data_IF_430481735860
#
_entry.id   IF_430481735860
#
_cell.length_a   1.000
_cell.length_b   1.000
_cell.length_c   1.000
_cell.angle_alpha   90.00
_cell.angle_beta   90.00
_cell.angle_gamma   90.00
#
_symmetry.space_group_name_H-M   'P 1'
#
loop_
_entity.id
_entity.type
_entity.pdbx_description
1 polymer ?
#
# COMPACT_ATOMS: atom_id res chain seq x y z
N UNK A 1 6.76 -11.55 -13.53
CA UNK A 1 7.47 -11.70 -12.59
C UNK A 1 7.32 -12.85 -11.99
N UNK A 2 6.61 -13.51 -11.52
CA UNK A 2 6.47 -15.37 -11.02
C UNK A 2 7.62 -16.28 -11.35
N UNK A 3 7.30 -16.19 -12.60
CA UNK A 3 8.85 -16.88 -13.37
C UNK A 3 10.08 -16.76 -12.84
N UNK A 4 10.97 -15.51 -12.91
CA UNK A 4 11.94 -14.79 -12.61
C UNK A 4 11.88 -14.86 -10.95
N UNK A 5 10.81 -15.18 -9.82
CA UNK A 5 11.17 -15.54 -8.70
C UNK A 5 11.15 -16.87 -8.61
N UNK A 6 10.35 -17.56 -8.83
CA UNK A 6 10.85 -19.38 -9.01
C UNK A 6 12.34 -19.90 -9.67
N UNK A 7 12.60 -18.73 -10.89
CA UNK A 7 14.43 -19.46 -11.26
C UNK A 7 15.03 -18.79 -10.41
N UNK A 8 14.85 -17.75 -9.99
CA UNK A 8 16.52 -17.18 -8.78
C UNK A 8 16.09 -17.75 -6.95
N UNK A 9 14.93 -18.45 -6.84
CA UNK A 9 14.33 -19.11 -5.97
C UNK A 9 14.95 -21.12 -6.21
N UNK A 10 14.89 -21.48 -7.13
CA UNK A 10 15.83 -22.45 -7.66
C UNK A 10 17.44 -22.24 -7.43
N UNK A 11 17.76 -20.89 -8.19
CA UNK A 11 19.59 -20.85 -8.45
C UNK A 11 19.75 -20.77 -6.81
N UNK A 12 18.86 -19.92 -5.82
CA UNK A 12 19.25 -19.82 -4.31
C UNK A 12 19.32 -21.01 -3.17
N UNK A 13 18.25 -22.15 -3.93
CA UNK A 13 18.38 -23.59 -3.21
C UNK A 13 19.67 -24.03 -3.37
N UNK A 14 19.72 -24.34 -4.98
CA UNK A 14 20.99 -25.05 -5.50
C UNK A 14 22.90 -24.10 -5.11
N UNK A 15 22.11 -23.05 -4.68
CA UNK A 15 23.38 -22.55 -4.09
C UNK A 15 23.84 -22.77 -3.10
N UNK A 16 22.48 -23.25 -2.28
CA UNK A 16 22.57 -23.74 -0.35
C UNK A 16 23.55 -24.82 -0.50
N UNK A 17 22.64 -26.02 -1.61
CA UNK A 17 23.15 -26.95 -1.46
C UNK A 17 24.42 -27.03 -1.50
N UNK A 18 25.41 -26.74 -2.30
CA UNK A 18 26.64 -26.47 -2.84
C UNK A 18 27.62 -26.29 -1.71
N UNK A 19 27.13 -25.18 -1.08
CA UNK A 19 27.74 -24.87 0.06
C UNK A 19 27.73 -25.76 1.55
N UNK A 20 26.61 -26.37 1.13
CA UNK A 20 26.68 -27.51 2.45
C UNK A 20 27.54 -28.37 2.31
N UNK A 21 27.78 -28.69 0.52
CA UNK A 21 28.72 -29.65 0.37
C UNK A 21 30.20 -29.35 0.49
N UNK A 22 30.73 -28.30 0.50
CA UNK A 22 31.73 -27.71 0.88
C UNK A 22 32.23 -28.13 1.61
N UNK A 23 34.07 -29.33 1.50
CA UNK A 23 34.74 -29.46 2.76
C UNK A 23 35.57 -28.53 3.06
N UNK A 24 35.51 -28.78 4.40
CA UNK A 24 35.82 -27.78 5.16
C UNK A 24 37.29 -28.01 6.29
N UNK A 25 37.89 -29.79 5.64
CA UNK A 25 39.12 -29.95 6.59
C UNK A 25 39.93 -29.71 5.92
N UNK A 26 41.37 -29.47 6.41
CA UNK A 26 42.29 -29.87 6.17
C UNK A 26 43.73 -30.93 7.01
N UNK A 27 43.61 -31.82 5.56
CA UNK A 27 45.00 -33.07 6.33
C UNK A 27 45.85 -31.86 6.73
N UNK A 28 45.92 -32.43 8.38
CA UNK A 28 47.23 -32.23 9.37
C UNK A 28 48.72 -33.07 8.58
N UNK A 29 49.34 -32.52 8.89
CA UNK A 29 50.97 -33.60 8.58
C UNK A 29 50.84 -34.88 9.31
N UNK A 30 50.03 -34.72 10.48
CA UNK A 30 50.12 -36.04 11.61
C UNK A 30 48.70 -36.76 11.22
N UNK A 31 47.68 -36.84 9.67
CA UNK A 31 46.61 -37.86 9.48
C UNK A 31 45.70 -37.18 10.58
N UNK A 32 45.57 -36.29 11.26
CA UNK A 32 44.41 -35.83 11.92
C UNK A 32 43.40 -35.01 10.57
N UNK A 33 42.08 -34.78 10.16
CA UNK A 33 41.71 -34.15 9.63
C UNK A 33 40.99 -33.33 11.02
N UNK A 34 41.69 -31.32 10.63
CA UNK A 34 41.47 -30.47 11.53
C UNK A 34 40.39 -29.79 10.72
N UNK A 35 39.24 -29.32 11.33
CA UNK A 35 38.41 -28.29 10.55
C UNK A 35 38.98 -26.89 10.86
N UNK A 36 39.47 -26.48 9.71
CA UNK A 36 39.80 -25.07 9.10
C UNK A 36 38.73 -23.87 9.76
N UNK A 37 38.71 -23.18 10.69
CA UNK A 37 37.94 -22.10 11.15
C UNK A 37 38.41 -21.31 9.99
N UNK A 38 38.74 -20.67 8.86
CA UNK A 38 38.52 -19.75 7.70
C UNK A 38 37.96 -20.64 6.83
N UNK A 39 37.92 -21.60 6.82
CA UNK A 39 37.41 -22.56 5.79
C UNK A 39 35.57 -23.02 6.02
N UNK A 40 35.12 -23.13 7.14
CA UNK A 40 34.17 -23.00 8.07
C UNK A 40 33.57 -21.67 7.89
N UNK A 41 34.11 -20.56 8.27
CA UNK A 41 33.71 -19.32 8.53
C UNK A 41 33.35 -18.94 6.70
N UNK A 42 34.16 -19.21 5.29
CA UNK A 42 33.90 -19.24 4.37
C UNK A 42 32.40 -19.83 3.92
N UNK A 43 32.18 -21.68 4.20
CA UNK A 43 31.06 -21.77 3.71
C UNK A 43 29.90 -21.53 4.75
N UNK A 44 30.20 -20.79 5.67
CA UNK A 44 28.87 -19.87 6.10
C UNK A 44 28.92 -18.68 5.66
N UNK A 45 29.23 -18.47 4.65
CA UNK A 45 29.48 -17.29 4.09
C UNK A 45 28.42 -17.36 2.69
N UNK A 46 29.08 -18.57 2.12
CA UNK A 46 28.48 -19.06 1.14
C UNK A 46 26.73 -19.68 1.26
N UNK A 47 26.49 -19.94 2.65
CA UNK A 47 25.54 -20.60 3.07
C UNK A 47 24.42 -19.10 3.09
N UNK A 48 25.24 -18.06 3.61
CA UNK A 48 24.30 -16.92 4.37
C UNK A 48 23.93 -16.10 2.87
N UNK A 49 24.71 -16.15 1.34
CA UNK A 49 24.41 -15.48 0.50
C UNK A 49 23.44 -16.71 -0.40
N UNK A 50 23.34 -17.22 -0.34
CA UNK A 50 22.35 -18.83 -0.67
C UNK A 50 21.47 -18.54 -0.07
N UNK A 51 21.09 -17.95 1.65
CA UNK A 51 20.10 -17.58 2.25
C UNK A 51 19.17 -16.20 1.70
N UNK A 52 20.15 -15.65 1.19
CA UNK A 52 19.41 -13.74 0.88
C UNK A 52 18.88 -14.00 -0.72
N UNK A 53 19.63 -15.10 -1.54
CA UNK A 53 19.11 -14.98 -2.71
C UNK A 53 17.70 -16.01 -2.38
N UNK A 54 17.82 -17.14 -2.10
CA UNK A 54 16.32 -17.70 -1.55
C UNK A 54 15.27 -17.03 -0.93
N UNK A 55 15.49 -16.45 -0.38
CA UNK A 55 14.35 -15.25 1.07
C UNK A 55 13.90 -14.43 -0.59
N UNK A 56 14.94 -13.29 -1.15
CA UNK A 56 14.78 -12.28 -1.98
C UNK A 56 13.62 -12.78 -3.38
N UNK A 57 14.04 -14.34 -3.57
CA UNK A 57 13.38 -14.80 -4.62
C UNK A 57 11.65 -15.40 -3.91
N UNK A 58 11.38 -16.03 -3.00
CA UNK A 58 10.47 -16.12 -2.32
C UNK A 58 9.61 -15.17 -1.90
N UNK A 59 10.10 -14.00 -1.53
CA UNK A 59 9.10 -12.93 -1.12
C UNK A 59 9.03 -12.18 -3.16
N UNK A 60 10.06 -12.61 -3.98
CA UNK A 60 8.82 -12.08 -5.33
C UNK A 60 7.75 -12.91 -5.54
N UNK A 61 8.03 -14.27 -5.16
CA UNK A 61 6.45 -14.92 -5.55
C UNK A 61 5.34 -14.42 -4.57
N UNK A 62 5.66 -14.60 -3.49
CA UNK A 62 4.44 -13.94 -2.59
C UNK A 62 4.10 -12.39 -2.98
N UNK A 63 4.97 -11.88 -3.22
CA UNK A 63 4.03 -10.58 -3.12
C UNK A 63 3.66 -10.55 -4.58
N UNK A 64 4.23 -11.42 -5.60
CA UNK A 64 3.04 -11.23 -6.92
C UNK A 64 1.93 -12.17 -6.77
N UNK A 65 1.82 -12.84 -5.71
CA UNK A 65 0.38 -13.43 -5.14
C UNK A 65 -1.26 -12.29 -4.66
N UNK A 66 -0.04 -11.79 -3.73
CA UNK A 66 -1.04 -10.62 -3.29
C UNK A 66 -1.48 -9.68 -3.87
N UNK A 67 -0.42 -8.85 -5.16
CA UNK A 67 -0.79 -7.86 -6.20
C UNK A 67 -1.49 -8.71 -6.94
N UNK A 68 -2.00 -9.54 -7.43
CA UNK A 68 -2.98 -10.56 -8.09
C UNK A 68 -4.27 -10.15 -7.18
N UNK A 69 -4.41 -10.49 -5.93
CA UNK A 69 -5.39 -10.59 -5.57
C UNK A 69 -6.15 -8.82 -5.25
N UNK A 70 -4.77 -8.24 -5.01
CA UNK A 70 -5.09 -6.82 -4.85
C UNK A 70 -5.77 -6.04 -6.06
N UNK A 71 -5.30 -6.38 -7.33
CA UNK A 71 -5.73 -6.00 -8.63
C UNK A 71 -7.34 -7.03 -8.83
N UNK A 72 -7.12 -7.53 -8.06
CA UNK A 72 -8.79 -8.94 -8.64
C UNK A 72 -9.56 -7.93 -8.03
N UNK A 73 -9.57 -7.27 -6.29
CA UNK A 73 -10.14 -6.45 -5.82
C UNK A 73 -10.47 -5.31 -6.23
N UNK A 74 -9.37 -4.66 -6.35
CA UNK A 74 -9.43 -3.71 -7.09
C UNK A 74 -10.14 -3.14 -8.47
N UNK A 75 -10.11 -4.76 -9.19
CA UNK A 75 -10.35 -4.38 -11.01
C UNK A 75 -11.69 -4.54 -11.02
N UNK A 76 -12.82 -6.01 -9.74
CA UNK A 76 -13.83 -5.79 -9.17
C UNK A 76 -14.45 -4.36 -8.66
N UNK A 77 -13.51 -3.23 -7.51
CA UNK A 77 -14.51 -2.18 -7.46
C UNK A 77 -14.28 -1.19 -8.77
N UNK A 78 -13.40 -1.14 -9.26
CA UNK A 78 -13.33 -0.18 -10.70
C UNK A 78 -14.32 -0.97 -11.57
N UNK A 79 -14.72 -2.39 -11.54
CA UNK A 79 -15.11 -2.49 -12.92
C UNK A 79 -17.08 -2.40 -12.40
N UNK A 80 -17.52 -2.31 -11.18
CA UNK A 80 -18.59 -1.38 -10.57
C UNK A 80 -18.56 0.04 -11.07
N UNK A 81 -17.49 0.38 -10.83
CA UNK A 81 -17.34 2.07 -10.84
C UNK A 81 -16.73 2.42 -12.56
N UNK A 82 -16.69 1.77 -12.99
CA UNK A 82 -16.18 1.88 -14.59
C UNK A 82 -17.67 1.61 -15.17
N UNK A 83 -18.25 0.53 -15.13
CA UNK A 83 -19.96 0.42 -15.21
C UNK A 83 -20.23 1.69 -15.38
N UNK A 84 -20.59 2.51 -14.42
CA UNK A 84 -21.28 3.74 -13.74
C UNK A 84 -21.01 4.55 -14.35
N UNK A 85 -19.54 4.60 -14.77
CA UNK A 85 -18.86 5.68 -15.73
C UNK A 85 -18.82 5.76 -17.25
N UNK A 86 -19.26 4.45 -17.84
CA UNK A 86 -19.27 4.77 -19.33
C UNK A 86 -20.42 5.11 -19.99
N UNK A 87 -21.67 5.59 -19.18
CA UNK A 87 -22.47 6.22 -19.63
C UNK A 87 -22.49 7.26 -18.54
N UNK A 88 -21.26 8.09 -18.73
CA UNK A 88 -21.47 9.58 -18.16
C UNK A 88 -20.50 9.99 -19.13
N UNK A 89 -20.09 10.10 -20.13
CA UNK A 89 -19.76 11.45 -21.18
C UNK A 89 -20.73 12.06 -21.15
N UNK A 90 -21.22 12.89 -19.98
CA UNK A 90 -21.91 14.01 -20.51
C UNK A 90 -20.91 15.32 -19.39
N UNK A 91 -21.11 16.25 -20.55
CA UNK A 91 -20.53 17.43 -21.17
C UNK A 91 -19.85 17.84 -18.96
N UNK A 92 -18.72 17.95 -18.68
CA UNK A 92 -18.11 18.34 -17.67
C UNK A 92 -18.13 19.70 -17.54
N UNK A 93 -19.19 20.31 -16.72
CA UNK A 93 -19.49 21.60 -16.65
C UNK A 93 -17.81 22.15 -15.43
N UNK A 94 -17.21 23.28 -16.14
CA UNK A 94 -15.61 23.68 -15.30
C UNK A 94 -16.50 23.84 -13.86
N UNK A 95 -15.80 22.86 -12.53
CA UNK A 95 -16.09 23.20 -11.06
C UNK A 95 -15.90 24.21 -10.88
N UNK A 96 -16.15 25.19 -10.47
CA UNK A 96 -15.91 26.80 -9.49
C UNK A 96 -14.88 25.90 -8.66
N UNK A 97 -13.80 26.74 -8.75
CA UNK A 97 -12.80 27.12 -7.87
C UNK A 97 -13.14 27.86 -6.75
N UNK A 98 -13.61 26.89 -5.61
CA UNK A 98 -14.03 27.63 -4.17
C UNK A 98 -12.73 27.58 -3.27
N UNK A 99 -12.81 28.28 -2.21
CA UNK A 99 -11.49 28.64 -1.81
C UNK A 99 -11.78 27.60 -0.70
N UNK A 100 -13.19 26.80 0.07
CA UNK A 100 -13.32 25.74 0.51
C UNK A 100 -12.59 24.24 0.22
N UNK A 101 -12.65 24.51 -1.19
CA UNK A 101 -12.14 23.42 -1.79
C UNK A 101 -10.46 22.94 -1.86
N UNK A 102 -10.09 24.04 -1.62
CA UNK A 102 -8.99 24.54 -1.86
C UNK A 102 -8.31 24.41 -0.51
N UNK A 103 -8.59 24.67 0.62
CA UNK A 103 -8.36 24.47 1.96
C UNK A 103 -8.75 22.88 1.85
N UNK A 104 -9.87 22.23 1.81
CA UNK A 104 -10.10 21.12 1.96
C UNK A 104 -8.76 19.83 1.86
N UNK A 105 -8.26 20.56 0.10
CA UNK A 105 -7.23 20.07 -0.28
C UNK A 105 -5.95 19.74 0.20
N UNK A 106 -5.80 21.12 1.14
CA UNK A 106 -4.87 21.14 1.96
C UNK A 106 -4.66 20.12 2.99
N UNK A 107 -5.50 18.82 3.56
CA UNK A 107 -5.48 18.35 4.35
C UNK A 107 -5.14 16.69 4.30
N UNK A 108 -3.68 15.82 5.03
CA UNK A 108 -3.56 15.09 4.36
C UNK A 108 -3.76 14.03 5.35
N UNK A 109 -3.76 12.46 5.10
CA UNK A 109 -4.01 11.43 6.43
C UNK A 109 -3.47 11.47 7.58
N UNK A 110 -2.07 12.00 7.59
CA UNK A 110 -1.41 12.39 8.82
C UNK A 110 -2.07 13.59 9.78
N UNK A 111 -2.46 14.65 9.31
CA UNK A 111 -3.00 15.65 10.07
C UNK A 111 -5.03 15.11 11.01
N UNK A 112 -5.32 13.76 10.55
CA UNK A 112 -6.11 12.82 11.03
C UNK A 112 -5.47 12.24 12.37
N UNK A 113 -4.47 12.03 12.92
CA UNK A 113 -3.95 11.25 13.54
C UNK A 113 -2.71 11.95 14.54
N UNK A 114 -3.60 11.61 16.23
CA UNK A 114 -2.55 11.65 16.65
C UNK A 114 -1.49 10.50 17.16
N UNK A 115 -0.55 11.19 17.82
CA UNK A 115 1.16 10.30 18.07
C UNK A 115 0.36 8.94 18.47
N UNK A 116 -0.50 8.59 19.33
CA UNK A 116 -1.19 7.62 19.86
C UNK A 116 -1.82 6.43 18.89
N UNK A 117 -1.88 7.27 17.78
CA UNK A 117 -2.53 6.60 16.43
C UNK A 117 -4.16 6.62 16.50
N UNK A 118 -4.61 7.16 17.40
CA UNK A 118 -6.19 7.65 17.47
C UNK A 118 -6.18 8.63 16.96
N UNK A 119 -7.88 8.63 15.86
CA UNK A 119 -8.13 9.82 15.21
C UNK A 119 -8.55 10.71 15.96
N UNK A 120 -8.55 12.25 15.24
CA UNK A 120 -8.37 13.52 16.61
C UNK A 120 -10.14 14.35 15.57
N UNK A 121 -11.12 13.42 16.10
CA UNK A 121 -12.42 14.04 15.92
C UNK A 121 -12.45 15.21 15.51
N UNK A 122 -12.01 16.44 16.36
CA UNK A 122 -11.49 17.83 16.04
C UNK A 122 -11.33 17.94 14.89
N UNK A 123 -10.49 17.25 13.83
CA UNK A 123 -9.38 17.82 12.76
C UNK A 123 -10.66 17.36 11.91
N UNK A 124 -10.90 15.65 11.80
CA UNK A 124 -12.28 15.23 10.85
C UNK A 124 -13.45 16.30 11.01
N UNK A 125 -13.72 17.13 12.01
CA UNK A 125 -15.21 17.88 11.96
C UNK A 125 -14.54 19.45 11.18
N UNK A 126 -13.43 19.68 11.31
CA UNK A 126 -13.18 21.02 10.55
C UNK A 126 -12.79 20.62 9.21
N UNK A 127 -12.41 19.29 8.62
CA UNK A 127 -12.62 19.29 7.15
C UNK A 127 -13.91 18.81 6.70
N UNK A 128 -14.69 18.02 7.51
CA UNK A 128 -15.76 18.05 6.90
C UNK A 128 -17.17 19.29 6.89
N UNK A 129 -16.54 20.42 7.73
CA UNK A 129 -16.83 21.59 7.62
C UNK A 129 -16.69 22.24 6.87
N UNK A 130 -15.58 22.24 5.99
CA UNK A 130 -15.33 22.69 4.50
C UNK A 130 -15.94 21.55 3.84
N UNK A 131 -16.37 20.61 3.42
CA UNK A 131 -16.57 19.79 2.36
C UNK A 131 -17.85 20.24 2.55
N UNK A 132 -18.37 20.29 3.48
CA UNK A 132 -20.00 20.91 3.96
C UNK A 132 -20.31 22.40 3.08
N UNK A 133 -19.28 23.37 3.68
CA UNK A 133 -19.64 24.67 2.81
C UNK A 133 -18.90 24.72 1.33
N UNK A 134 -18.12 23.33 1.04
CA UNK A 134 -18.37 23.79 -0.29
C UNK A 134 -19.15 23.08 -1.24
N UNK A 135 -19.93 22.06 -0.75
CA UNK A 135 -21.25 22.02 -1.27
C UNK A 135 -22.03 22.78 -1.21
N UNK A 136 -22.08 23.56 0.28
CA UNK A 136 -23.18 24.92 -0.28
C UNK A 136 -23.15 25.95 -1.15
N UNK A 137 -21.27 25.79 -1.58
CA UNK A 137 -21.26 27.27 -2.03
C UNK A 137 -21.31 26.97 -3.71
N UNK A 138 -21.46 25.61 -3.92
CA UNK A 138 -21.75 25.34 -5.64
C UNK A 138 -22.99 25.27 -5.15
N UNK A 139 -23.89 24.95 -4.46
CA UNK A 139 -25.56 24.69 -4.52
C UNK A 139 -25.81 26.18 -4.54
N UNK A 140 -25.45 27.33 -4.01
CA UNK A 140 -26.08 28.96 -4.19
C UNK A 140 -25.23 29.27 -5.62
N UNK A 141 -24.65 28.73 -6.24
CA UNK A 141 -23.88 29.32 -7.65
C UNK A 141 -24.89 28.21 -8.31
N UNK A 142 -25.93 27.79 -8.25
CA UNK A 142 -26.50 27.06 -9.03
C UNK A 142 -25.76 25.66 -9.98
N UNK A 143 -24.40 25.67 -9.62
CA UNK A 143 -24.13 24.52 -9.84
C UNK A 143 -24.10 23.01 -9.37
N UNK A 144 -23.84 21.64 -9.61
CA UNK A 144 -24.32 20.68 -10.00
C UNK A 144 -23.77 20.25 -8.69
N UNK A 145 -24.71 19.77 -7.76
CA UNK A 145 -24.49 19.99 -6.30
C UNK A 145 -24.40 18.09 -6.24
N UNK A 146 -24.67 17.36 -6.92
CA UNK A 146 -24.57 15.84 -7.21
C UNK A 146 -22.68 15.97 -7.57
N UNK A 147 -22.04 16.61 -8.13
CA UNK A 147 -21.04 16.35 -8.70
C UNK A 147 -20.06 16.82 -7.67
N UNK A 148 -20.42 18.07 -6.74
CA UNK A 148 -19.69 18.51 -5.37
C UNK A 148 -19.76 17.45 -4.64
N UNK A 149 -20.79 16.78 -4.20
CA UNK A 149 -21.16 15.62 -3.02
C UNK A 149 -20.00 14.83 -4.04
N UNK A 150 -19.88 14.03 -5.18
CA UNK A 150 -18.91 13.31 -5.60
C UNK A 150 -17.69 13.29 -5.25
N UNK A 151 -17.29 14.79 -5.62
CA UNK A 151 -15.99 15.03 -5.19
C UNK A 151 -15.50 15.26 -3.65
N UNK A 152 -16.56 15.69 -3.07
CA UNK A 152 -15.93 15.49 -0.86
C UNK A 152 -15.72 13.43 -1.22
N UNK A 153 -17.00 12.91 -1.46
CA UNK A 153 -16.48 11.34 -1.54
C UNK A 153 -15.18 11.24 -1.65
N UNK A 154 -14.98 11.09 -2.88
CA UNK A 154 -13.74 11.09 -4.02
C UNK A 154 -12.46 11.32 -2.60
N UNK A 155 -12.61 12.71 -2.20
CA UNK A 155 -11.31 13.08 -1.09
C UNK A 155 -11.26 12.58 0.11
N UNK A 156 -12.48 11.80 0.53
CA UNK A 156 -12.74 11.17 2.27
C UNK A 156 -12.41 9.72 1.61
N UNK A 157 -12.82 9.07 0.32
CA UNK A 157 -11.85 8.08 0.04
C UNK A 157 -10.45 7.78 -0.28
N UNK A 158 -9.70 8.54 -0.63
CA UNK A 158 -8.29 8.98 -0.80
C UNK A 158 -7.97 8.67 0.65
N UNK A 159 -8.23 10.08 1.41
CA UNK A 159 -7.25 10.02 2.80
C UNK A 159 -7.68 8.56 3.53
N UNK A 160 -9.53 8.14 3.67
CA UNK A 160 -9.45 6.68 3.96
C UNK A 160 -8.60 5.69 3.72
N UNK A 161 -7.94 5.85 2.04
CA UNK A 161 -7.44 4.83 1.69
C UNK A 161 -5.37 4.59 2.34
N UNK A 162 -5.36 5.80 2.89
CA UNK A 162 -3.85 5.91 3.26
C UNK A 162 -4.13 5.60 5.15
N UNK A 163 -4.98 5.26 5.62
CA UNK A 163 -5.48 5.08 6.92
C UNK A 163 -5.05 3.55 6.85
N UNK A 164 -5.00 3.15 8.41
CA UNK A 164 -4.58 1.81 9.06
C UNK A 164 -6.52 0.95 8.71
N UNK A 165 -7.17 0.06 8.77
CA UNK A 165 -8.27 -0.38 8.39
C UNK A 165 -9.29 -0.23 9.52
N UNK A 166 -8.72 -0.05 10.71
CA UNK A 166 -9.48 0.32 12.19
C UNK A 166 -10.02 1.91 11.81
N UNK A 167 -8.73 2.76 11.58
CA UNK A 167 -8.61 4.30 11.89
C UNK A 167 -9.47 4.45 10.16
N UNK A 168 -9.64 3.91 9.23
CA UNK A 168 -10.53 3.90 8.18
C UNK A 168 -11.83 4.12 8.29
N UNK A 169 -12.23 3.23 8.98
CA UNK A 169 -13.99 2.87 9.47
C UNK A 169 -14.17 3.79 10.62
N UNK A 170 -13.41 4.43 11.11
CA UNK A 170 -13.70 5.29 12.61
C UNK A 170 -13.96 6.60 11.53
N UNK A 171 -12.53 6.87 10.58
CA UNK A 171 -13.44 8.14 9.99
C UNK A 171 -14.17 8.20 9.01
N UNK A 172 -14.60 7.00 8.35
CA UNK A 172 -15.61 6.94 7.34
C UNK A 172 -16.73 7.17 7.89
N UNK A 173 -16.85 6.43 9.04
CA UNK A 173 -18.13 6.77 10.15
C UNK A 173 -17.95 8.21 10.70
N UNK A 174 -17.51 9.06 11.47
CA UNK A 174 -17.62 10.57 11.57
C UNK A 174 -17.42 11.27 10.39
N UNK A 175 -17.06 11.05 9.30
CA UNK A 175 -17.35 11.98 8.14
C UNK A 175 -18.86 11.82 7.62
N UNK A 176 -19.70 10.68 7.33
CA UNK A 176 -20.71 10.31 7.16
C UNK A 176 -22.02 11.00 8.53
N UNK A 177 -21.44 10.84 9.67
CA UNK A 177 -22.28 11.79 10.60
C UNK A 177 -21.94 13.25 10.35
N UNK A 178 -21.04 13.38 9.97
CA UNK A 178 -20.94 15.26 9.80
C UNK A 178 -21.32 15.82 8.54
N UNK A 179 -21.14 14.79 7.62
CA UNK A 179 -21.56 15.08 6.26
C UNK A 179 -22.83 13.99 5.61
N UNK A 180 -23.89 14.79 5.79
CA UNK A 180 -25.02 13.83 5.14
C UNK A 180 -25.11 13.89 3.67
N UNK A 181 -24.21 12.91 3.30
CA UNK A 181 -24.27 13.05 1.94
C UNK A 181 -25.47 12.36 0.69
#
# INVERSE_FOLDING_TARGET
MRGLGYLLLSVGIVWILVAFNMDTNISSQYGNKINNIRLVVSQQNHILIGAFITLYGLIMIISSKNQRLLESIYKSHDKDISGLNSERTFIRAPIPNSDYLKQANNYRYYDFINKDSNILEKRVAEFCKLCSSYIEDINRKNGDKAAARRKVISMIDIISSHLKETQSKEFKKLCEFYIPL
#
